data_IF_923246961411
#
_entry.id   IF_923246961411
#
_cell.length_a   1.000
_cell.length_b   1.000
_cell.length_c   1.000
_cell.angle_alpha   90.00
_cell.angle_beta   90.00
_cell.angle_gamma   90.00
#
_symmetry.space_group_name_H-M   'P 1'
#
loop_
_entity.id
_entity.type
_entity.pdbx_description
1 polymer ?
#
# COMPACT_ATOMS: atom_id res chain seq x y z
N UNK A 1 -8.86 0.39 11.05
CA UNK A 1 -8.22 0.39 9.20
C UNK A 1 -8.36 1.87 8.96
N UNK A 2 -6.95 2.12 8.43
CA UNK A 2 -6.86 3.31 7.66
C UNK A 2 -6.95 2.86 6.22
N UNK A 3 -7.26 4.23 5.06
CA UNK A 3 -7.46 3.90 3.69
C UNK A 3 -5.72 3.64 3.17
N UNK A 4 -5.17 4.15 3.61
CA UNK A 4 -3.63 4.09 3.05
C UNK A 4 -2.94 4.29 3.95
N UNK A 5 -1.28 3.96 4.16
CA UNK A 5 -0.39 4.28 5.04
C UNK A 5 -0.01 5.82 5.54
N UNK A 6 -0.49 6.50 5.04
CA UNK A 6 -0.04 7.58 5.33
C UNK A 6 -1.12 8.16 6.62
N UNK A 7 -2.19 7.93 6.07
CA UNK A 7 -3.45 7.93 7.32
C UNK A 7 -3.15 7.35 8.34
N UNK A 8 -2.48 5.85 8.08
CA UNK A 8 -2.15 4.66 9.22
C UNK A 8 -1.22 5.40 10.28
N UNK A 9 -0.43 5.87 9.70
CA UNK A 9 0.94 6.55 10.57
C UNK A 9 0.67 7.75 11.49
N UNK A 10 -0.58 8.94 10.76
CA UNK A 10 -1.25 9.42 11.43
C UNK A 10 -2.31 8.98 12.53
N UNK A 11 -2.69 8.00 12.39
CA UNK A 11 -3.37 7.06 13.35
C UNK A 11 -2.35 6.35 14.55
N UNK A 12 -1.68 6.19 13.88
CA UNK A 12 -0.26 5.75 15.35
C UNK A 12 -0.09 6.61 16.36
N UNK A 13 0.03 7.70 15.61
CA UNK A 13 0.54 9.11 16.24
C UNK A 13 -0.88 9.61 17.45
N UNK A 14 -1.68 9.43 17.08
CA UNK A 14 -3.22 9.58 18.01
C UNK A 14 -3.34 8.62 18.84
N UNK A 15 -3.13 7.27 18.53
CA UNK A 15 -2.66 6.34 19.07
C UNK A 15 -2.06 6.62 20.61
N UNK A 16 -0.99 6.79 20.06
CA UNK A 16 0.32 7.06 21.29
C UNK A 16 -0.07 8.32 22.20
N UNK A 17 -0.05 9.28 21.18
CA UNK A 17 -0.37 11.17 21.87
C UNK A 17 -1.81 10.78 22.92
N UNK A 18 -2.61 9.73 22.88
CA UNK A 18 -4.04 9.36 23.82
C UNK A 18 -3.38 8.27 24.60
N UNK A 19 -2.61 7.87 24.88
CA UNK A 19 -2.10 6.90 25.53
C UNK A 19 -2.85 5.51 25.82
N UNK A 20 -3.60 5.33 24.43
CA UNK A 20 -4.66 4.08 24.44
C UNK A 20 -3.80 2.81 24.14
N UNK A 21 -4.45 1.70 24.75
CA UNK A 21 -3.83 0.21 25.17
C UNK A 21 -4.46 -0.58 24.62
N UNK A 22 -5.94 -0.30 24.40
CA UNK A 22 -6.97 -0.82 24.19
C UNK A 22 -6.92 -1.15 22.23
N UNK A 23 -6.26 -0.66 21.78
CA UNK A 23 -6.32 -0.96 20.06
C UNK A 23 -5.06 -1.82 19.90
N UNK A 24 -5.56 -2.79 19.52
CA UNK A 24 -4.80 -4.24 19.33
C UNK A 24 -3.72 -3.97 17.62
N UNK A 25 -4.22 -3.02 16.93
CA UNK A 25 -3.44 -3.19 15.19
C UNK A 25 -4.18 -1.86 14.57
N UNK A 26 -2.79 -1.37 13.87
CA UNK A 26 -3.81 -0.74 12.32
C UNK A 26 -3.50 -1.19 11.69
N UNK A 27 -4.20 -1.38 10.22
CA UNK A 27 -3.77 -1.89 8.93
C UNK A 27 -4.46 -0.70 7.96
N UNK A 28 -2.93 -0.21 7.56
CA UNK A 28 -2.92 0.76 6.60
C UNK A 28 -3.18 0.35 4.59
N UNK A 29 -2.45 0.62 3.84
CA UNK A 29 -2.33 0.36 2.82
C UNK A 29 -1.48 1.41 1.68
N UNK A 30 -1.55 0.48 0.28
CA UNK A 30 -0.93 0.83 -0.33
C UNK A 30 1.08 0.43 -0.67
N UNK A 31 1.41 0.38 0.76
CA UNK A 31 2.87 -0.46 0.50
C UNK A 31 3.75 0.71 0.75
N UNK A 32 3.77 1.44 1.32
CA UNK A 32 4.67 2.53 1.98
C UNK A 32 6.07 1.91 2.49
N UNK A 33 7.08 2.07 2.07
CA UNK A 33 8.08 2.05 2.49
C UNK A 33 8.51 1.35 4.16
N UNK A 34 7.84 2.62 4.86
CA UNK A 34 8.16 2.41 6.26
C UNK A 34 6.89 1.34 6.94
N UNK A 35 5.67 1.91 6.06
CA UNK A 35 5.28 0.79 6.94
C UNK A 35 5.07 -1.02 6.68
N UNK A 36 5.88 -0.79 5.35
CA UNK A 36 6.05 -2.42 4.62
C UNK A 36 7.46 -2.75 5.99
N UNK A 37 8.14 -1.87 6.19
CA UNK A 37 9.57 -2.44 7.29
C UNK A 37 8.92 -2.72 8.39
N UNK A 38 8.14 -2.09 9.21
CA UNK A 38 7.01 -2.17 10.44
C UNK A 38 6.71 -3.64 9.93
N UNK A 39 5.87 -4.12 9.15
CA UNK A 39 5.51 -5.17 8.81
C UNK A 39 6.36 -6.24 8.89
N UNK A 40 7.56 -6.29 7.93
CA UNK A 40 8.55 -7.07 8.13
C UNK A 40 9.20 -7.67 9.40
N UNK A 41 9.66 -6.24 10.22
CA UNK A 41 10.08 -6.05 11.31
C UNK A 41 9.03 -6.71 12.37
N UNK A 42 8.00 -7.48 12.39
CA UNK A 42 6.94 -7.40 13.26
C UNK A 42 6.35 -6.66 14.16
N UNK A 43 6.11 -5.30 13.89
CA UNK A 43 5.85 -4.90 14.40
C UNK A 43 4.29 -5.40 15.00
N UNK A 44 3.88 -5.35 15.94
CA UNK A 44 2.50 -5.98 16.46
C UNK A 44 1.31 -4.96 15.98
N UNK A 45 2.06 -3.59 15.91
CA UNK A 45 0.76 -2.53 16.14
C UNK A 45 0.91 -2.53 14.21
N UNK A 46 1.25 -3.41 13.08
CA UNK A 46 1.10 -3.11 11.87
C UNK A 46 1.34 -4.70 11.38
N UNK A 47 0.34 -5.53 11.34
CA UNK A 47 0.90 -6.80 11.54
C UNK A 47 0.59 -7.36 9.71
N UNK A 48 -0.17 -6.63 9.28
CA UNK A 48 -0.34 -6.37 7.65
C UNK A 48 -0.43 -5.13 6.75
N UNK A 49 -0.06 -5.06 5.96
CA UNK A 49 -0.03 -4.22 4.74
C UNK A 49 -0.91 -4.71 3.21
N UNK A 50 -1.55 -3.93 2.70
CA UNK A 50 -2.06 -4.38 1.19
C UNK A 50 -1.47 -3.16 0.11
N UNK A 51 -1.03 -3.70 -0.17
CA UNK A 51 -0.48 -2.86 -1.81
C UNK A 51 -1.65 -2.75 -2.39
N UNK A 52 -1.48 -1.75 -2.96
CA UNK A 52 -1.90 -0.61 -4.27
C UNK A 52 -1.11 0.10 -4.59
N UNK A 53 0.18 -0.31 -5.16
CA UNK A 53 1.89 0.84 -5.40
C UNK A 53 0.83 2.01 -6.74
N UNK A 54 1.60 3.08 -6.39
CA UNK A 54 1.50 4.59 -7.23
C UNK A 54 1.70 4.11 -8.60
N UNK A 55 2.34 2.80 -8.85
CA UNK A 55 2.67 2.54 -10.26
C UNK A 55 1.40 2.08 -10.85
N UNK A 56 0.35 1.35 -10.72
CA UNK A 56 -0.62 1.40 -11.40
C UNK A 56 -1.50 2.37 -11.96
N UNK A 57 -1.24 3.70 -11.91
CA UNK A 57 -1.41 4.82 -12.84
C UNK A 57 -0.04 4.38 -14.48
N UNK A 58 0.78 4.17 -13.97
CA UNK A 58 1.75 3.75 -14.69
C UNK A 58 0.72 2.98 -16.15
N UNK A 59 -0.11 2.21 -15.90
CA UNK A 59 -0.71 1.01 -16.33
C UNK A 59 -1.74 1.06 -16.97
N UNK A 60 -2.17 2.61 -16.41
CA UNK A 60 -3.63 3.27 -16.88
C UNK A 60 -3.03 4.18 -17.81
N UNK A 61 -2.05 4.36 -18.08
CA UNK A 61 -1.38 5.81 -18.93
C UNK A 61 -1.02 4.67 -20.23
N UNK A 62 -0.64 3.35 -20.66
CA UNK A 62 -0.04 2.78 -21.14
C UNK A 62 -1.31 2.34 -21.73
N UNK A 63 -1.95 1.98 -21.33
CA UNK A 63 -3.19 0.99 -21.79
C UNK A 63 -4.18 2.69 -22.92
N UNK A 64 -4.44 4.08 -22.16
CA UNK A 64 -4.65 4.60 -22.84
C UNK A 64 -3.70 5.28 -24.40
N UNK A 65 -2.73 5.38 -24.12
CA UNK A 65 -1.87 5.30 -24.92
C UNK A 65 -1.81 4.70 -26.17
N UNK A 66 -1.61 3.40 -26.01
CA UNK A 66 -2.27 2.35 -27.00
C UNK A 66 -3.65 2.75 -27.61
N UNK A 67 -4.77 2.80 -26.95
CA UNK A 67 -6.19 3.19 -27.27
C UNK A 67 -5.93 4.09 -28.47
N UNK A 68 -5.41 5.24 -27.96
CA UNK A 68 -5.12 6.31 -28.38
C UNK A 68 -4.52 6.22 -30.16
N UNK A 69 -3.49 5.45 -30.02
CA UNK A 69 -2.08 5.06 -31.12
C UNK A 69 -3.12 4.36 -31.72
N UNK A 70 -3.37 3.21 -31.26
CA UNK A 70 -4.69 2.31 -32.87
C UNK A 70 -5.22 2.73 -33.29
N UNK A 71 -6.03 3.80 -32.99
CA UNK A 71 -6.98 4.17 -33.27
C UNK A 71 -8.33 3.08 -32.88
N UNK A 72 -8.32 2.73 -31.61
CA UNK A 72 -8.97 1.39 -31.31
C UNK A 72 -9.81 1.78 -29.83
N UNK A 73 -10.84 2.00 -29.59
CA UNK A 73 -11.41 2.07 -27.97
C UNK A 73 -10.88 1.08 -27.43
N UNK A 74 -10.61 1.40 -25.87
CA UNK A 74 -10.33 0.53 -25.09
C UNK A 74 -11.53 0.82 -23.84
N UNK A 75 -11.56 -0.89 -23.83
CA UNK A 75 -13.00 -0.35 -22.88
C UNK A 75 -13.04 -1.55 -22.14
N UNK A 76 -13.70 -1.65 -21.47
CA UNK A 76 -13.69 -2.67 -19.83
C UNK A 76 -13.70 -2.28 -18.63
N UNK A 77 -13.21 -3.18 -17.90
CA UNK A 77 -12.90 -2.94 -16.49
C UNK A 77 -11.41 -3.57 -16.48
N UNK A 78 -10.63 -2.71 -15.78
CA UNK A 78 -8.77 -3.35 -15.98
C UNK A 78 -8.84 -3.61 -14.24
N UNK A 79 -8.35 -4.88 -13.74
CA UNK A 79 -8.09 -5.00 -12.16
C UNK A 79 -6.67 -5.64 -12.43
N UNK A 80 -5.51 -4.64 -11.39
CA UNK A 80 -4.91 -4.14 -11.03
C UNK A 80 -4.79 -5.45 -9.59
N UNK A 81 -4.05 -6.38 -9.56
CA UNK A 81 -4.29 -7.32 -8.37
C UNK A 81 -3.44 -6.66 -7.01
N UNK A 82 -3.74 -6.47 -5.69
CA UNK A 82 -3.37 -6.27 -4.70
C UNK A 82 -3.10 -7.28 -4.13
N UNK A 83 -1.67 -7.18 -2.94
CA UNK A 83 -1.42 -8.23 -2.22
C UNK A 83 -1.48 -7.95 -1.02
N UNK A 84 -1.60 -9.07 0.19
CA UNK A 84 -1.35 -8.96 1.50
C UNK A 84 -0.03 -9.15 1.55
N UNK A 85 0.51 -8.10 2.23
CA UNK A 85 2.01 -8.36 2.72
C UNK A 85 1.82 -8.38 4.05
N UNK A 86 2.81 -9.83 4.48
CA UNK A 86 2.69 -10.21 5.83
C UNK A 86 4.05 -10.14 6.50
N UNK A 87 4.61 -10.35 7.36
CA UNK A 87 5.81 -10.94 8.04
C UNK A 87 6.80 -11.78 6.96
N UNK A 88 6.22 -13.04 6.55
CA UNK A 88 6.37 -13.74 5.88
C UNK A 88 7.12 -13.35 4.35
N UNK A 89 6.20 -12.38 4.01
CA UNK A 89 6.48 -12.38 2.59
C UNK A 89 6.68 -10.65 2.20
N UNK A 90 7.25 -9.69 3.66
CA UNK A 90 7.12 -8.43 3.15
C UNK A 90 8.64 -8.09 2.64
N UNK A 91 9.54 -8.73 3.12
CA UNK A 91 11.00 -8.60 2.53
C UNK A 91 10.73 -8.53 0.64
N UNK A 92 10.08 -9.21 0.50
CA UNK A 92 9.99 -9.42 -1.39
C UNK A 92 9.15 -7.61 -1.45
N UNK A 93 8.26 -7.33 -0.90
CA UNK A 93 7.72 -5.72 -1.18
C UNK A 93 8.76 -4.70 -0.59
N UNK A 94 9.90 -4.36 0.49
CA UNK A 94 10.67 -4.30 1.13
C UNK A 94 11.48 -3.59 -0.15
N UNK A 95 11.07 -2.18 -0.71
CA UNK A 95 12.27 -1.84 -1.62
C UNK A 95 12.70 -0.23 -0.91
N UNK A 96 13.97 -0.43 -0.73
CA UNK A 96 14.77 0.66 0.32
C UNK A 96 15.29 2.22 -0.57
N UNK A 97 15.23 2.42 -2.10
CA UNK A 97 15.27 3.19 -2.79
C UNK A 97 14.09 3.74 -3.06
N UNK A 98 12.96 2.94 -2.62
CA UNK A 98 11.80 3.85 -2.93
C UNK A 98 11.54 4.91 -2.24
N UNK A 99 11.46 6.38 -2.75
CA UNK A 99 10.82 7.56 -2.10
C UNK A 99 9.44 7.13 -1.42
N UNK A 100 8.72 6.19 -2.01
CA UNK A 100 7.85 6.01 -1.23
C UNK A 100 7.18 4.76 -0.46
#
# INVERSE_FOLDING_TARGET
WASDDDMAIGVLAAIEAAGRDDIQFVLGGAGMKEMIARTRDGDAMIPANVTYPPAMIATAIEMTVVGLVSNAPVSGTFTIGSVLVTPENAAQYYYPDSPF
#
